data_IF_823846364122
#
_entry.id   IF_823846364122
#
_cell.length_a   1.000
_cell.length_b   1.000
_cell.length_c   1.000
_cell.angle_alpha   90.00
_cell.angle_beta   90.00
_cell.angle_gamma   90.00
#
_symmetry.space_group_name_H-M   'P 1'
#
loop_
_entity.id
_entity.type
_entity.pdbx_description
1 polymer ?
#
# COMPACT_ATOMS: atom_id res chain seq x y z
N UNK A 1 23.89 18.53 10.35
CA UNK A 1 23.37 17.92 11.69
C UNK A 1 22.04 18.72 11.76
N UNK A 2 21.44 18.51 11.50
CA UNK A 2 19.96 19.61 11.55
C UNK A 2 19.20 18.86 12.72
N UNK A 3 19.35 20.04 13.99
CA UNK A 3 18.08 19.02 14.97
C UNK A 3 16.74 19.70 15.16
N UNK A 4 16.20 19.17 14.56
CA UNK A 4 14.56 18.92 14.84
C UNK A 4 14.42 19.54 15.97
N UNK A 5 13.45 20.29 16.26
CA UNK A 5 13.32 20.60 18.06
C UNK A 5 11.79 19.39 17.68
N UNK A 6 11.64 18.60 18.53
CA UNK A 6 10.78 17.66 19.02
C UNK A 6 9.56 18.71 20.26
N UNK A 7 8.31 19.01 19.54
CA UNK A 7 7.84 19.48 20.23
C UNK A 7 6.44 18.61 20.36
N UNK A 8 6.31 17.68 22.10
CA UNK A 8 5.96 16.87 22.08
C UNK A 8 4.27 17.67 22.58
N UNK A 9 2.93 16.51 21.68
CA UNK A 9 1.45 16.68 22.04
C UNK A 9 1.08 18.18 22.33
N UNK A 10 0.64 18.64 21.24
CA UNK A 10 -0.42 19.80 21.05
C UNK A 10 -1.59 18.16 20.80
N UNK A 11 -1.92 18.21 21.98
CA UNK A 11 -3.30 17.33 22.27
C UNK A 11 -4.34 17.64 21.15
N UNK A 12 -4.28 16.82 19.84
CA UNK A 12 -5.21 16.93 18.74
C UNK A 12 -6.14 16.72 19.20
N UNK A 13 -7.69 17.40 19.54
CA UNK A 13 -9.17 17.01 19.73
C UNK A 13 -8.95 15.48 19.34
N UNK A 14 -10.02 14.46 18.97
CA UNK A 14 -10.14 13.09 18.07
C UNK A 14 -10.96 14.01 17.46
N UNK A 15 -10.38 14.61 16.23
CA UNK A 15 -11.50 15.47 15.22
C UNK A 15 -12.63 14.75 15.22
N UNK A 16 -13.94 14.74 15.26
CA UNK A 16 -15.01 14.42 14.66
C UNK A 16 -14.93 14.32 12.83
N UNK A 17 -13.73 13.25 12.50
CA UNK A 17 -13.34 12.93 11.40
C UNK A 17 -14.82 11.76 10.45
N UNK A 18 -14.98 12.71 9.21
CA UNK A 18 -15.95 12.61 8.53
C UNK A 18 -15.67 10.88 8.26
N UNK A 19 -15.93 10.06 9.30
CA UNK A 19 -15.90 8.56 8.54
C UNK A 19 -16.58 7.96 7.82
N UNK A 20 -17.72 7.95 8.48
CA UNK A 20 -18.87 7.76 6.83
C UNK A 20 -18.38 8.06 5.55
N UNK A 21 -18.13 9.14 5.45
CA UNK A 21 -17.59 9.60 4.13
C UNK A 21 -16.18 9.71 3.71
N UNK A 22 -15.55 9.06 4.55
CA UNK A 22 -13.96 8.86 4.41
C UNK A 22 -13.95 7.02 3.56
N UNK A 23 -14.77 6.47 4.22
CA UNK A 23 -15.11 4.90 3.83
C UNK A 23 -16.03 5.03 2.58
N UNK A 24 -16.69 5.59 1.91
CA UNK A 24 -17.42 5.94 0.84
C UNK A 24 -16.54 6.85 -0.53
N UNK A 25 -15.65 5.33 -0.61
CA UNK A 25 -14.92 5.53 -2.04
C UNK A 25 -14.81 3.80 -2.27
N UNK A 26 -14.33 3.72 -3.21
CA UNK A 26 -14.86 2.51 -4.12
C UNK A 26 -13.69 1.37 -3.66
N UNK A 27 -12.64 2.04 -3.29
CA UNK A 27 -11.24 0.60 -2.56
C UNK A 27 -12.40 -0.08 -1.36
N UNK A 28 -13.42 0.59 -0.55
CA UNK A 28 -13.87 0.49 0.80
C UNK A 28 -15.01 0.17 0.64
N UNK A 29 -15.62 -0.03 -0.71
CA UNK A 29 -17.04 -0.09 -0.76
C UNK A 29 -17.64 -1.21 -0.39
N UNK A 30 -16.69 -2.50 -0.98
CA UNK A 30 -16.96 -3.80 -0.13
C UNK A 30 -16.72 -4.69 1.28
N UNK A 31 -16.40 -3.35 1.98
CA UNK A 31 -15.79 -3.81 3.41
C UNK A 31 -17.63 -3.95 3.87
N UNK A 32 -17.44 -4.90 4.90
CA UNK A 32 -18.64 -5.43 6.10
C UNK A 32 -18.57 -4.50 6.70
N UNK A 33 -20.03 -4.25 7.17
CA UNK A 33 -20.40 -3.24 8.12
C UNK A 33 -18.97 -3.42 9.35
N UNK A 34 -18.68 -4.55 9.52
CA UNK A 34 -17.83 -5.37 10.91
C UNK A 34 -16.86 -5.06 10.53
N UNK A 35 -16.10 -4.85 9.21
CA UNK A 35 -14.89 -4.32 8.46
C UNK A 35 -15.07 -3.03 8.85
N UNK A 36 -15.54 -2.35 7.99
CA UNK A 36 -15.86 -0.83 8.17
C UNK A 36 -15.36 -0.65 9.40
N UNK A 37 -16.30 -1.03 10.70
CA UNK A 37 -15.65 -0.50 11.83
C UNK A 37 -14.86 -0.81 12.07
N UNK A 38 -14.08 -1.79 12.33
CA UNK A 38 -12.77 -2.35 12.86
C UNK A 38 -11.58 -1.39 11.74
N UNK A 39 -11.71 -1.41 10.68
CA UNK A 39 -10.49 -0.14 9.89
C UNK A 39 -10.72 0.91 10.63
N UNK A 40 -12.09 1.49 11.02
CA UNK A 40 -12.28 2.64 11.55
C UNK A 40 -11.23 3.07 12.74
N UNK A 41 -11.59 1.95 13.57
CA UNK A 41 -10.99 1.91 14.86
C UNK A 41 -9.42 1.91 14.53
N UNK A 42 -8.73 1.11 13.82
CA UNK A 42 -7.40 1.00 13.57
C UNK A 42 -6.93 2.48 13.03
N UNK A 43 -7.85 3.09 12.00
CA UNK A 43 -7.17 4.36 11.42
C UNK A 43 -6.94 5.38 12.34
N UNK A 44 -8.26 5.55 13.11
CA UNK A 44 -8.23 6.34 14.54
C UNK A 44 -7.33 6.51 15.29
N UNK A 45 -6.49 4.94 15.83
CA UNK A 45 -5.43 4.81 16.46
C UNK A 45 -4.09 5.21 15.41
N UNK A 46 -3.98 4.86 14.48
CA UNK A 46 -3.30 5.23 13.45
C UNK A 46 -2.94 6.92 13.03
N UNK A 47 -4.06 8.09 13.12
CA UNK A 47 -4.04 9.08 13.67
C UNK A 47 -3.56 9.66 15.11
N UNK A 48 -3.85 8.96 16.04
CA UNK A 48 -3.44 9.13 17.31
C UNK A 48 -1.55 9.10 17.61
N UNK A 49 -0.96 8.12 16.80
CA UNK A 49 0.05 7.69 16.74
C UNK A 49 1.34 8.01 15.64
N UNK A 50 0.34 8.82 14.51
CA UNK A 50 1.16 9.14 13.60
C UNK A 50 0.98 10.69 12.96
N UNK A 51 1.67 11.46 12.34
CA UNK A 51 1.43 12.81 11.89
C UNK A 51 1.76 12.50 10.39
N UNK A 52 0.84 12.80 9.51
CA UNK A 52 0.54 13.48 8.80
C UNK A 52 1.15 15.09 8.53
N UNK A 53 2.05 15.18 7.65
CA UNK A 53 2.66 16.36 7.34
C UNK A 53 2.86 16.99 6.33
N UNK A 54 1.39 17.27 5.90
CA UNK A 54 1.52 18.20 4.38
C UNK A 54 2.79 19.27 4.48
N UNK A 55 3.21 19.09 3.10
CA UNK A 55 4.49 20.43 2.70
C UNK A 55 3.80 21.09 1.60
N UNK A 56 4.61 22.31 1.68
CA UNK A 56 4.88 23.21 0.29
C UNK A 56 3.03 23.58 0.59
N UNK A 57 2.82 24.54 1.38
CA UNK A 57 1.66 25.23 1.76
C UNK A 57 0.17 23.95 1.55
N UNK A 58 0.67 22.68 1.24
CA UNK A 58 -0.66 21.97 1.41
C UNK A 58 -1.90 22.11 2.58
N UNK A 59 -2.90 22.48 2.11
CA UNK A 59 -4.28 21.94 3.07
C UNK A 59 -4.88 20.94 3.52
N UNK A 60 -4.08 20.16 4.55
CA UNK A 60 -4.87 18.81 4.38
C UNK A 60 -6.19 19.19 5.57
N UNK A 61 -7.41 18.59 4.78
CA UNK A 61 -8.65 18.40 5.21
C UNK A 61 -8.75 16.73 5.80
N UNK A 62 -9.90 17.60 7.04
CA UNK A 62 -10.34 16.17 8.13
C UNK A 62 -10.19 14.89 7.18
N UNK A 63 -11.34 15.25 5.93
CA UNK A 63 -11.88 14.30 5.04
C UNK A 63 -10.53 13.29 4.55
N UNK A 64 -9.80 13.94 4.09
CA UNK A 64 -8.50 13.42 3.06
C UNK A 64 -7.67 12.76 4.22
N UNK A 65 -7.60 13.37 5.15
CA UNK A 65 -6.93 13.16 6.30
C UNK A 65 -7.40 11.62 6.78
N UNK A 66 -8.52 11.43 7.08
CA UNK A 66 -9.25 10.35 7.47
C UNK A 66 -9.39 8.81 6.11
N UNK A 67 -9.32 9.13 5.15
CA UNK A 67 -8.96 8.49 3.90
C UNK A 67 -7.58 8.12 3.77
N UNK A 68 -6.78 8.97 4.12
CA UNK A 68 -5.13 8.58 4.19
C UNK A 68 -4.60 7.13 5.13
N UNK A 69 -5.72 7.83 6.58
CA UNK A 69 -5.43 6.87 7.41
C UNK A 69 -6.13 4.99 7.10
N UNK A 70 -6.83 5.26 7.08
CA UNK A 70 -8.47 3.98 6.54
C UNK A 70 -7.39 3.52 5.32
N UNK A 71 -6.68 3.56 4.37
CA UNK A 71 -5.66 3.05 3.21
C UNK A 71 -4.30 2.63 3.92
N UNK A 72 -3.93 3.22 4.85
CA UNK A 72 -2.72 2.70 5.73
C UNK A 72 -3.27 1.25 6.33
N UNK A 73 -4.13 1.34 6.78
CA UNK A 73 -4.81 0.71 7.72
C UNK A 73 -5.56 -0.32 7.20
N UNK A 74 -5.24 -0.59 6.04
CA UNK A 74 -6.23 -1.24 4.81
C UNK A 74 -5.66 -3.01 5.18
N UNK A 75 -3.95 -2.68 4.86
CA UNK A 75 -3.04 -3.65 4.77
C UNK A 75 -3.20 -4.56 6.15
N UNK A 76 -3.53 -4.07 7.06
CA UNK A 76 -2.89 -4.20 8.80
C UNK A 76 -4.41 -4.58 9.07
N UNK A 77 -5.23 -4.64 8.47
CA UNK A 77 -6.96 -4.98 9.06
C UNK A 77 -6.93 -6.18 10.11
N UNK A 78 -6.43 -7.47 9.79
CA UNK A 78 -6.10 -8.47 9.97
C UNK A 78 -4.87 -8.51 11.23
N UNK A 79 -3.74 -8.17 10.83
CA UNK A 79 -2.67 -7.99 11.19
C UNK A 79 -2.44 -7.27 12.75
N UNK A 80 -3.57 -5.89 12.59
CA UNK A 80 -3.71 -5.30 14.01
C UNK A 80 -2.22 -4.15 13.71
N UNK A 81 -2.56 -2.38 14.49
CA UNK A 81 -2.20 -1.76 14.09
C UNK A 81 -0.30 -1.17 14.13
N UNK A 82 -0.09 -2.40 15.15
CA UNK A 82 1.65 -2.44 15.70
C UNK A 82 2.12 -2.77 14.68
N UNK A 83 1.81 -3.72 13.30
CA UNK A 83 2.65 -3.44 12.16
C UNK A 83 2.90 -2.55 11.25
N UNK A 84 2.92 -1.02 11.84
CA UNK A 84 3.44 -0.18 11.73
C UNK A 84 3.95 0.58 12.15
N UNK A 85 4.80 0.16 12.96
CA UNK A 85 5.44 0.77 13.85
C UNK A 85 6.86 1.20 13.14
N UNK A 86 7.06 0.69 12.08
CA UNK A 86 8.46 1.08 11.57
C UNK A 86 8.00 2.66 10.87
N UNK A 87 7.47 3.44 11.30
CA UNK A 87 6.97 5.26 10.72
C UNK A 87 6.78 5.53 12.19
N UNK A 88 6.81 6.64 12.13
CA UNK A 88 5.75 8.22 12.59
C UNK A 88 5.48 9.14 12.15
N UNK A 89 6.08 9.22 10.77
CA UNK A 89 5.48 10.68 10.04
C UNK A 89 5.39 10.15 8.39
N UNK A 90 4.48 10.73 8.10
CA UNK A 90 4.26 10.97 6.47
C UNK A 90 3.98 12.32 6.23
N UNK A 91 5.16 12.08 4.86
CA UNK A 91 5.37 13.30 4.38
C UNK A 91 4.37 13.36 3.28
N UNK A 92 3.48 14.30 3.40
CA UNK A 92 2.61 14.76 2.06
C UNK A 92 3.23 15.74 0.93
N UNK A 93 2.88 15.70 -0.13
CA UNK A 93 3.70 16.56 -1.35
C UNK A 93 2.46 16.88 -2.26
N UNK A 94 1.90 18.18 -2.18
CA UNK A 94 1.40 18.18 -3.84
C UNK A 94 1.16 17.53 -5.10
N UNK A 95 2.03 17.39 -5.63
CA UNK A 95 2.52 16.34 -6.59
C UNK A 95 4.20 15.37 -6.52
N UNK A 96 4.00 14.78 -7.62
CA UNK A 96 5.38 13.75 -7.84
C UNK A 96 6.12 14.55 -7.62
N UNK A 97 7.55 14.18 -7.38
CA UNK A 97 8.86 15.26 -7.41
C UNK A 97 10.17 14.41 -8.08
N UNK A 98 10.66 15.14 -8.45
CA UNK A 98 11.80 13.82 -9.00
C UNK A 98 13.43 14.33 -7.99
N UNK A 99 13.70 13.36 -7.90
CA UNK A 99 14.68 13.66 -6.40
C UNK A 99 16.34 12.50 -7.48
N UNK A 100 17.32 13.54 -7.08
CA UNK A 100 18.46 12.58 -7.26
C UNK A 100 19.44 11.48 -6.74
N UNK A 101 18.88 10.37 -6.24
CA UNK A 101 19.35 9.33 -5.36
C UNK A 101 20.67 9.20 -5.90
N UNK A 102 21.84 8.88 -4.74
CA UNK A 102 23.29 8.74 -5.12
C UNK A 102 23.08 6.99 -5.04
N UNK A 103 23.23 6.38 -6.00
CA UNK A 103 23.26 4.61 -5.74
C UNK A 103 24.57 3.98 -6.02
N UNK A 104 25.35 3.31 -5.40
CA UNK A 104 26.78 2.35 -5.14
C UNK A 104 25.95 1.17 -5.69
N UNK A 105 26.36 0.98 -7.33
CA UNK A 105 27.06 -0.29 -7.73
C UNK A 105 27.81 -1.00 -7.00
N UNK A 106 27.51 -2.78 -7.48
CA UNK A 106 28.51 -4.14 -7.01
C UNK A 106 29.94 -3.37 -7.42
N UNK A 107 30.06 -2.53 -8.19
CA UNK A 107 31.64 -2.74 -8.59
C UNK A 107 32.17 -0.96 -7.48
N UNK A 108 31.09 -0.49 -7.28
CA UNK A 108 31.40 0.72 -6.29
C UNK A 108 31.37 2.23 -7.19
N UNK A 109 31.06 2.13 -8.27
CA UNK A 109 30.71 3.36 -8.80
C UNK A 109 29.45 3.77 -8.08
N UNK A 110 29.16 5.28 -8.13
CA UNK A 110 27.93 6.42 -7.70
C UNK A 110 27.56 6.72 -8.72
N UNK A 111 25.93 6.28 -9.36
CA UNK A 111 25.78 7.05 -10.23
C UNK A 111 24.46 7.95 -9.48
N UNK A 112 23.93 8.78 -10.44
CA UNK A 112 23.44 10.00 -10.12
C UNK A 112 22.57 10.09 -11.70
N UNK A 113 21.08 9.51 -10.89
CA UNK A 113 20.00 10.31 -11.98
C UNK A 113 18.84 10.47 -11.66
N UNK A 114 18.03 10.95 -12.77
CA UNK A 114 16.37 11.32 -12.10
C UNK A 114 15.29 10.20 -11.81
N UNK A 115 15.17 9.97 -10.77
CA UNK A 115 13.96 9.12 -10.69
C UNK A 115 12.82 9.88 -10.34
N UNK A 116 11.90 9.57 -11.18
CA UNK A 116 10.21 10.00 -10.83
C UNK A 116 9.79 9.13 -9.31
N UNK A 117 9.83 9.64 -8.58
CA UNK A 117 8.86 9.11 -7.30
C UNK A 117 7.93 9.86 -7.10
N UNK A 118 6.85 8.17 -6.79
CA UNK A 118 5.32 8.37 -6.39
C UNK A 118 5.51 8.48 -4.61
N UNK A 119 6.33 7.74 -4.56
CA UNK A 119 6.69 7.69 -2.76
C UNK A 119 8.27 7.18 -3.12
N UNK A 120 8.66 7.32 -1.33
CA UNK A 120 9.44 6.25 -0.71
C UNK A 120 9.20 6.25 0.90
N UNK A 121 9.86 4.87 1.23
CA UNK A 121 9.59 4.57 2.12
C UNK A 121 11.51 3.66 2.93
N UNK A 122 11.55 4.34 3.68
CA UNK A 122 12.97 4.13 4.54
C UNK A 122 12.76 2.96 5.85
N UNK A 123 13.52 2.24 6.05
CA UNK A 123 13.36 1.49 7.39
C UNK A 123 12.90 1.79 8.53
N UNK A 124 13.35 2.76 8.97
CA UNK A 124 12.87 3.96 9.84
C UNK A 124 12.72 5.44 9.37
N UNK A 125 13.01 5.67 8.12
CA UNK A 125 12.51 7.11 7.78
C UNK A 125 10.83 7.11 7.43
N UNK A 126 10.61 8.82 7.55
CA UNK A 126 9.12 9.14 7.20
C UNK A 126 8.66 8.35 5.63
N UNK A 127 7.20 7.85 5.85
CA UNK A 127 6.77 7.41 4.47
C UNK A 127 6.41 8.73 3.75
N UNK A 128 6.83 9.01 2.45
CA UNK A 128 6.66 9.94 1.90
C UNK A 128 5.44 9.66 0.39
N UNK A 129 4.91 10.42 0.38
CA UNK A 129 3.31 10.50 -0.43
C UNK A 129 3.31 11.76 -1.46
N UNK A 130 2.90 11.62 -2.30
CA UNK A 130 1.84 12.65 -2.85
C UNK A 130 0.84 13.09 -3.06
N UNK A 131 -0.39 13.85 -3.10
CA UNK A 131 -1.38 14.08 -3.10
C UNK A 131 -2.43 13.24 -4.70
N UNK A 132 -1.52 13.76 -5.89
CA UNK A 132 -1.92 13.02 -6.77
C UNK A 132 -2.23 11.83 -7.07
N UNK A 133 -1.62 11.28 -6.59
CA UNK A 133 -1.23 9.67 -6.50
C UNK A 133 -2.22 9.07 -5.56
N UNK A 134 -2.43 9.85 -3.99
CA UNK A 134 -3.28 9.38 -3.29
C UNK A 134 -4.69 9.67 -3.87
N UNK A 135 -4.93 10.30 -4.48
CA UNK A 135 -6.22 10.90 -5.15
C UNK A 135 -6.69 9.24 -5.99
N UNK A 136 -5.34 8.84 -7.06
CA UNK A 136 -5.96 8.14 -7.81
C UNK A 136 -5.99 6.74 -6.87
N UNK A 137 -5.35 6.49 -5.59
CA UNK A 137 -5.47 5.44 -4.65
C UNK A 137 -6.98 5.02 -4.11
N UNK A 138 -7.82 5.71 -4.48
CA UNK A 138 -9.37 5.58 -4.02
C UNK A 138 -9.99 4.92 -4.84
N UNK A 139 -9.67 4.95 -6.01
CA UNK A 139 -10.81 3.99 -6.87
C UNK A 139 -10.19 2.09 -6.93
N UNK A 140 -10.31 1.51 -7.69
CA UNK A 140 -9.98 0.25 -8.07
C UNK A 140 -9.56 0.29 -9.01
N UNK A 141 -8.27 0.59 -9.24
CA UNK A 141 -7.69 0.83 -11.05
C UNK A 141 -6.21 0.29 -10.78
N UNK A 142 -5.77 -1.28 -10.02
CA UNK A 142 -4.56 -1.70 -9.85
C UNK A 142 -3.62 -0.72 -8.91
N UNK A 143 -3.45 0.57 -9.14
CA UNK A 143 -3.06 1.28 -8.63
C UNK A 143 -3.37 1.97 -7.48
N UNK A 144 -2.02 1.72 -6.27
CA UNK A 144 -2.38 2.32 -4.79
C UNK A 144 -1.16 2.90 -4.08
N UNK A 145 -0.64 3.69 -4.25
CA UNK A 145 0.81 4.28 -3.28
C UNK A 145 0.89 4.38 -1.85
N UNK A 146 -0.51 4.25 -0.85
CA UNK A 146 -0.53 4.10 0.09
C UNK A 146 0.23 2.49 0.56
N UNK A 147 -1.09 1.74 0.07
CA UNK A 147 -0.51 0.44 0.30
C UNK A 147 0.51 -0.22 -0.65
N UNK A 148 0.79 0.51 -1.72
CA UNK A 148 2.74 0.16 -2.10
C UNK A 148 3.44 0.38 -1.04
N UNK A 149 3.23 1.73 -0.51
CA UNK A 149 4.18 2.35 0.89
C UNK A 149 4.16 1.76 2.37
N UNK A 150 3.21 1.17 2.33
CA UNK A 150 2.68 0.08 3.63
C UNK A 150 3.27 -1.30 3.16
N UNK A 151 3.21 -1.90 2.05
CA UNK A 151 3.89 -3.14 1.81
C UNK A 151 5.39 -3.21 1.97
N UNK A 152 5.97 -2.36 1.61
CA UNK A 152 7.67 -1.70 1.68
C UNK A 152 7.91 -2.13 3.16
N UNK A 153 7.16 -0.88 4.56
CA UNK A 153 6.98 -1.02 5.37
C UNK A 153 7.01 -2.54 6.09
N UNK A 154 5.74 -3.67 5.51
CA UNK A 154 5.77 -4.71 6.35
C UNK A 154 6.69 -5.19 6.00
N UNK A 155 7.76 -5.32 4.94
CA UNK A 155 8.50 -6.41 4.17
C UNK A 155 9.99 -6.13 5.05
N UNK A 156 10.18 -4.62 5.44
CA UNK A 156 11.90 -4.53 5.95
C UNK A 156 10.83 -4.50 7.51
N UNK A 157 9.91 -4.77 7.68
CA UNK A 157 9.84 -5.05 9.22
C UNK A 157 10.79 -5.85 10.30
N UNK A 158 11.22 -7.20 9.73
CA UNK A 158 12.03 -8.10 10.67
C UNK A 158 13.30 -7.54 10.61
N UNK A 159 13.84 -7.45 8.76
CA UNK A 159 15.11 -7.70 8.27
C UNK A 159 15.72 -6.39 8.66
N UNK A 160 14.64 -5.36 8.42
CA UNK A 160 15.43 -3.63 8.23
C UNK A 160 15.59 -3.68 6.45
N UNK A 161 15.52 -4.14 6.37
CA UNK A 161 15.89 -4.53 4.29
C UNK A 161 14.71 -4.69 3.29
N UNK A 162 14.84 -4.47 2.50
CA UNK A 162 13.49 -5.13 1.39
C UNK A 162 13.86 -6.14 0.76
N UNK A 163 12.88 -7.18 0.70
CA UNK A 163 13.16 -8.14 0.41
C UNK A 163 12.31 -8.57 -1.06
N UNK A 164 10.92 -8.28 -0.51
CA UNK A 164 9.81 -8.93 -0.96
C UNK A 164 8.98 -9.86 -0.55
N UNK A 165 9.65 -10.27 0.70
CA UNK A 165 9.14 -11.36 1.43
C UNK A 165 9.03 -10.96 2.78
N UNK A 166 8.14 -10.81 3.28
CA UNK A 166 7.39 -10.14 4.27
C UNK A 166 7.54 -11.16 5.76
N UNK A 167 7.62 -10.80 7.17
CA UNK A 167 7.44 -11.69 8.03
C UNK A 167 6.25 -12.75 8.16
N UNK A 168 7.01 -14.06 7.45
CA UNK A 168 6.24 -15.49 7.30
C UNK A 168 6.78 -16.22 7.75
N UNK A 169 6.40 -17.34 8.16
CA UNK A 169 7.12 -18.95 8.49
C UNK A 169 8.54 -18.86 7.96
N UNK A 170 9.32 -19.78 8.70
CA UNK A 170 10.52 -19.93 7.73
C UNK A 170 10.19 -20.86 6.85
N UNK A 171 9.61 -22.11 7.18
CA UNK A 171 8.63 -23.00 6.53
C UNK A 171 8.33 -22.59 4.83
N UNK A 172 7.78 -21.43 5.24
CA UNK A 172 7.19 -20.72 3.92
C UNK A 172 7.48 -19.96 2.64
N UNK A 173 9.18 -19.68 3.26
CA UNK A 173 9.88 -18.04 2.67
C UNK A 173 10.03 -19.02 1.29
N UNK A 174 11.00 -19.99 1.15
CA UNK A 174 11.33 -20.88 0.03
C UNK A 174 10.30 -21.05 -1.45
N UNK A 175 8.75 -21.04 -0.60
CA UNK A 175 7.59 -21.58 -1.85
C UNK A 175 7.36 -19.73 -2.30
N UNK A 176 7.61 -18.67 -1.15
CA UNK A 176 6.80 -18.24 -1.36
C UNK A 176 7.98 -17.15 -2.31
N UNK A 177 9.15 -17.17 -2.70
CA UNK A 177 10.25 -16.48 -3.29
C UNK A 177 10.17 -17.23 -4.91
N UNK A 178 9.99 -18.39 -4.62
CA UNK A 178 9.80 -19.25 -6.02
C UNK A 178 8.47 -18.37 -6.39
N UNK A 179 7.46 -18.38 -5.87
CA UNK A 179 6.20 -17.68 -6.59
C UNK A 179 6.23 -16.61 -7.02
N UNK A 180 7.07 -15.44 -6.22
CA UNK A 180 7.29 -14.50 -6.52
C UNK A 180 8.26 -13.66 -7.51
N UNK A 181 9.49 -14.88 -7.73
CA UNK A 181 10.17 -14.79 -8.78
C UNK A 181 9.88 -15.51 -10.14
N UNK A 182 8.70 -16.28 -10.21
CA UNK A 182 7.85 -16.67 -10.93
C UNK A 182 7.17 -15.89 -11.42
N UNK A 183 6.34 -15.17 -10.80
CA UNK A 183 5.39 -13.70 -10.92
C UNK A 183 6.36 -12.91 -11.92
N UNK A 184 7.95 -12.34 -11.27
CA UNK A 184 8.60 -11.37 -11.78
C UNK A 184 8.94 -11.76 -13.07
N UNK A 185 9.36 -12.78 -13.15
CA UNK A 185 9.74 -13.53 -14.68
C UNK A 185 8.37 -13.79 -15.64
N UNK A 186 7.35 -14.16 -15.21
CA UNK A 186 6.26 -13.43 -16.02
C UNK A 186 5.58 -12.37 -16.75
N UNK A 187 6.10 -11.22 -15.72
CA UNK A 187 5.63 -9.88 -16.03
C UNK A 187 6.61 -9.73 -16.76
N UNK A 188 7.82 -10.09 -17.00
CA UNK A 188 8.97 -9.34 -18.07
C UNK A 188 8.71 -9.93 -19.08
N UNK A 189 8.42 -11.49 -19.29
CA UNK A 189 8.52 -12.13 -20.09
C UNK A 189 7.37 -11.26 -21.63
N UNK A 190 5.46 -11.18 -20.64
CA UNK A 190 4.47 -10.56 -21.44
C UNK A 190 5.22 -8.87 -21.23
N UNK A 191 6.22 -7.98 -20.46
CA UNK A 191 6.53 -6.81 -21.22
C UNK A 191 6.94 -6.55 -22.43
N UNK A 192 8.14 -8.04 -22.50
CA UNK A 192 9.04 -7.89 -24.30
C UNK A 192 8.24 -8.62 -24.64
N UNK A 193 7.33 -9.04 -24.98
CA UNK A 193 6.06 -9.41 -26.16
C UNK A 193 5.08 -8.44 -26.37
N UNK A 194 4.70 -7.84 -25.81
CA UNK A 194 3.45 -6.57 -25.87
C UNK A 194 3.89 -5.11 -25.39
N UNK A 195 5.18 -4.89 -24.96
CA UNK A 195 5.44 -3.99 -24.28
C UNK A 195 4.54 -2.78 -23.15
N UNK A 196 5.87 -2.16 -22.08
CA UNK A 196 5.09 -1.51 -21.14
C UNK A 196 3.99 -1.00 -20.80
N UNK A 197 3.70 -0.23 -21.93
CA UNK A 197 2.04 0.46 -22.02
C UNK A 197 0.92 -0.72 -22.18
N UNK A 198 1.02 -1.98 -22.76
CA UNK A 198 0.07 -2.82 -22.79
C UNK A 198 0.16 -4.34 -22.43
N UNK A 199 1.13 -4.40 -21.02
CA UNK A 199 1.37 -5.31 -20.13
C UNK A 199 -0.09 -5.65 -19.22
N UNK A 200 -0.71 -6.47 -18.74
CA UNK A 200 -1.64 -6.56 -18.12
C UNK A 200 -1.82 -6.31 -16.68
N UNK A 201 -0.40 -6.43 -15.97
CA UNK A 201 0.10 -5.99 -14.82
C UNK A 201 0.98 -4.98 -15.05
N UNK A 202 1.47 -3.61 -14.06
CA UNK A 202 2.45 -2.73 -14.09
C UNK A 202 3.90 -3.28 -14.06
N UNK A 203 4.40 -2.76 -15.16
CA UNK A 203 5.91 -3.50 -15.34
C UNK A 203 6.70 -3.23 -14.65
N UNK A 204 6.84 -2.39 -13.45
CA UNK A 204 7.52 -1.81 -12.43
C UNK A 204 7.41 -3.30 -11.60
N UNK A 205 6.24 -3.79 -11.25
CA UNK A 205 6.36 -5.03 -10.52
C UNK A 205 7.91 -6.05 -10.93
N UNK A 206 7.93 -6.19 -12.26
CA UNK A 206 9.42 -6.79 -12.34
C UNK A 206 10.52 -6.39 -12.08
N UNK A 207 11.01 -5.13 -11.86
CA UNK A 207 11.90 -4.64 -11.61
C UNK A 207 12.85 -5.43 -10.82
N UNK A 208 12.13 -5.34 -9.03
CA UNK A 208 12.42 -5.94 -8.07
C UNK A 208 11.41 -6.85 -7.43
N UNK A 209 12.47 -7.77 -6.47
CA UNK A 209 11.40 -8.54 -5.93
C UNK A 209 10.56 -7.92 -4.45
N UNK A 210 11.29 -6.50 -3.73
CA UNK A 210 10.74 -5.77 -3.21
C UNK A 210 9.61 -5.12 -3.73
N UNK A 211 9.71 -4.13 -5.12
CA UNK A 211 9.04 -3.65 -5.64
C UNK A 211 7.65 -4.60 -6.36
N UNK A 212 8.10 -5.84 -6.64
CA UNK A 212 6.97 -6.84 -7.18
C UNK A 212 5.90 -7.27 -6.09
N UNK A 213 6.55 -7.40 -4.60
CA UNK A 213 5.55 -7.53 -3.95
C UNK A 213 4.64 -6.09 -3.28
N UNK A 214 5.70 -5.35 -3.53
CA UNK A 214 4.58 -4.00 -3.45
C UNK A 214 3.58 -3.81 -4.37
N UNK A 215 3.46 -3.61 -5.89
CA UNK A 215 2.61 -3.42 -7.07
C UNK A 215 2.14 -4.89 -6.64
N UNK A 216 2.08 -6.06 -6.50
CA UNK A 216 1.26 -7.22 -6.48
C UNK A 216 0.18 -6.87 -4.97
N UNK A 217 0.85 -6.21 -3.90
CA UNK A 217 -0.38 -6.32 -2.59
C UNK A 217 -0.84 -4.58 -2.90
N UNK A 218 -1.02 -3.95 -4.06
CA UNK A 218 -1.87 -2.95 -4.69
C UNK A 218 -2.66 -3.61 -5.48
N UNK A 219 -2.49 -4.70 -6.14
CA UNK A 219 -3.33 -5.33 -6.86
C UNK A 219 -4.17 -6.28 -6.59
N UNK A 220 -3.64 -6.81 -4.92
CA UNK A 220 -4.46 -8.21 -4.17
C UNK A 220 -5.26 -6.56 -3.32
N UNK A 221 -5.22 -5.62 -3.54
CA UNK A 221 -6.61 -4.90 -2.41
C UNK A 221 -7.47 -4.15 -3.78
N UNK A 222 -6.82 -4.08 -4.71
CA UNK A 222 -7.31 -2.82 -5.75
C UNK A 222 -8.03 -3.26 -7.15
N UNK A 223 -7.73 -4.61 -7.29
CA UNK A 223 -8.18 -5.04 -8.64
C UNK A 223 -7.37 -6.79 -8.45
N UNK A 224 -7.74 -7.35 -7.67
CA UNK A 224 -7.75 -8.86 -7.13
C UNK A 224 -8.18 -9.66 -7.79
N UNK A 225 -9.16 -9.70 -8.75
CA UNK A 225 -9.46 -10.50 -9.86
C UNK A 225 -8.11 -10.73 -10.87
N UNK A 226 -7.38 -9.78 -11.56
CA UNK A 226 -6.36 -9.87 -12.03
C UNK A 226 -5.28 -10.60 -11.82
N UNK A 227 -4.82 -10.23 -10.50
CA UNK A 227 -4.30 -10.76 -9.54
C UNK A 227 -3.96 -12.70 -9.71
N UNK A 228 -5.29 -12.81 -9.00
CA UNK A 228 -5.73 -14.23 -9.14
C UNK A 228 -6.01 -14.84 -10.12
N UNK A 229 -6.27 -13.94 -11.42
CA UNK A 229 -6.49 -14.72 -12.44
C UNK A 229 -5.11 -15.27 -13.17
N UNK A 230 -3.95 -14.31 -12.92
CA UNK A 230 -2.33 -14.19 -13.50
C UNK A 230 -1.81 -15.24 -12.61
N UNK A 231 -2.00 -14.88 -11.46
CA UNK A 231 -0.75 -15.48 -10.30
C UNK A 231 -1.85 -16.20 -8.96
N UNK A 232 -2.48 -17.43 -9.36
CA UNK A 232 -3.18 -17.79 -8.23
C UNK A 232 -2.43 -18.49 -7.36
N UNK A 233 -1.23 -18.55 -7.44
CA UNK A 233 -0.27 -18.99 -6.45
C UNK A 233 0.43 -17.89 -5.00
N UNK A 234 0.44 -16.53 -5.95
CA UNK A 234 0.85 -15.25 -5.31
C UNK A 234 -0.19 -15.05 -4.19
N UNK A 235 -1.48 -15.16 -5.37
CA UNK A 235 -2.80 -14.82 -4.39
C UNK A 235 -2.51 -15.50 -3.07
N UNK A 236 -2.79 -16.59 -3.15
CA UNK A 236 -2.92 -17.62 -1.92
C UNK A 236 -1.71 -17.23 -0.90
N UNK A 237 -0.49 -17.13 -1.24
CA UNK A 237 0.37 -16.22 -0.15
C UNK A 237 -0.04 -14.96 0.21
N UNK A 238 -0.62 -14.26 -0.69
CA UNK A 238 -1.23 -12.73 -0.29
C UNK A 238 -1.97 -13.06 0.97
N UNK A 239 -3.26 -13.90 0.65
CA UNK A 239 -4.30 -14.21 1.57
C UNK A 239 -4.16 -14.41 2.87
N UNK A 240 -2.92 -15.46 3.07
CA UNK A 240 -2.42 -16.29 4.05
C UNK A 240 -1.99 -15.04 5.13
N UNK A 241 -0.85 -14.02 4.28
CA UNK A 241 0.15 -13.03 4.74
C UNK A 241 -1.01 -12.15 5.78
N UNK A 242 -1.93 -11.19 4.54
CA UNK A 242 -2.53 -10.53 5.55
C UNK A 242 -4.15 -10.43 6.15
N UNK A 243 -3.90 -11.47 6.11
CA UNK A 243 -5.34 -12.78 6.26
C UNK A 243 -6.34 -11.80 5.73
N UNK A 244 -6.65 -11.56 4.78
CA UNK A 244 -7.89 -10.69 3.77
C UNK A 244 -8.39 -11.89 2.98
N UNK A 245 -9.33 -11.62 2.05
CA UNK A 245 -10.04 -11.75 0.75
C UNK A 245 -10.58 -10.81 0.17
N UNK A 246 -10.35 -10.20 -0.46
CA UNK A 246 -10.46 -9.22 -1.27
C UNK A 246 -11.13 -9.76 -2.20
N UNK A 247 -10.94 -10.63 -3.31
CA UNK A 247 -11.50 -11.00 -4.11
C UNK A 247 -12.89 -11.81 -3.65
N UNK A 248 -12.79 -12.90 -2.51
CA UNK A 248 -14.30 -13.24 -1.80
C UNK A 248 -15.27 -12.25 -1.57
N UNK A 249 -14.32 -10.96 -0.93
CA UNK A 249 -14.99 -10.60 -0.32
C UNK A 249 -16.26 -9.39 -1.69
N UNK A 250 -15.45 -9.20 -2.74
CA UNK A 250 -15.86 -8.65 -3.90
C UNK A 250 -17.54 -9.44 -4.36
N UNK A 251 -16.95 -11.18 -4.84
CA UNK A 251 -17.98 -11.96 -4.75
C UNK A 251 -18.97 -11.96 -4.17
N UNK A 252 -19.23 -11.82 -2.77
CA UNK A 252 -19.92 -11.63 -1.87
C UNK A 252 -20.85 -10.45 -1.72
N UNK A 253 -20.09 -9.03 -2.06
CA UNK A 253 -20.98 -8.21 -2.13
C UNK A 253 -21.86 -8.29 -3.46
N UNK A 254 -21.15 -8.58 -4.60
CA UNK A 254 -21.89 -8.70 -6.18
C UNK A 254 -22.92 -9.76 -5.86
N UNK A 255 -22.79 -10.59 -5.07
CA UNK A 255 -24.14 -11.93 -4.98
C UNK A 255 -25.42 -11.34 -4.25
N UNK A 256 -24.92 -10.44 -3.19
CA UNK A 256 -26.00 -10.15 -2.00
C UNK A 256 -26.23 -8.79 -2.81
N UNK A 257 -26.06 -7.82 -3.42
CA UNK A 257 -27.11 -7.70 -4.62
C UNK A 257 -27.75 -7.59 -5.77
N UNK A 258 -27.37 -8.72 -5.91
CA UNK A 258 -27.91 -9.22 -7.53
C UNK A 258 -29.38 -10.26 -6.68
N UNK A 259 -29.27 -10.89 -5.39
CA UNK A 259 -30.71 -11.33 -4.51
C UNK A 259 -31.23 -9.75 -4.06
N UNK A 260 -30.56 -8.94 -3.56
CA UNK A 260 -31.79 -7.43 -3.29
C UNK A 260 -32.43 -7.20 -4.50
N UNK A 261 -32.03 -7.29 -5.61
CA UNK A 261 -32.50 -7.14 -6.88
C UNK A 261 -33.86 -7.91 -7.47
N UNK A 262 -33.76 -8.69 -7.12
CA UNK A 262 -34.71 -9.97 -7.58
C UNK A 262 -36.12 -9.95 -6.53
N UNK A 263 -35.49 -9.39 -5.62
CA UNK A 263 -36.70 -9.23 -4.47
C UNK A 263 -37.88 -8.06 -4.68
N UNK A 264 -37.41 -7.29 -5.79
CA UNK A 264 -38.25 -5.92 -5.89
C UNK A 264 -39.25 -6.06 -6.78
#
# INVERSE_FOLDING_TARGET
MIKWPWNAGENRPLANYPWDEALAIPLLATLTPAESHKLTLIASKFLQLKRIVPLQELCLSPLLEARIALLFSLPVLELGIDWLDGFHEILLYPEPFIFHEEWQDDIGLVHIGPMVQAGQCSAQGPVILNLMDVKDSFDLSGYNLIIHETAHKLDMRNAGVATGIPPIALKDVAQWEYDLQAAMNAIQDEVDVVGEAATSLDAYAASEPAECFAVLSEYFFSAPELLYGRFPAMYAHFVKFYQQDPLARQQHAQASDLCAMNVK
#
